data_IF_901168243352
#
_entry.id   IF_901168243352
#
_cell.length_a   1.000
_cell.length_b   1.000
_cell.length_c   1.000
_cell.angle_alpha   90.00
_cell.angle_beta   90.00
_cell.angle_gamma   90.00
#
_symmetry.space_group_name_H-M   'P 1'
#
loop_
_entity.id
_entity.type
_entity.pdbx_description
1 polymer ?
#
# COMPACT_ATOMS: atom_id res chain seq x y z
N UNK A 1 4.19 28.32 5.97
CA UNK A 1 3.64 29.09 5.47
C UNK A 1 4.88 29.35 4.22
N UNK A 2 5.27 29.21 2.77
CA UNK A 2 6.01 29.85 2.33
C UNK A 2 5.54 31.17 1.51
N UNK A 3 5.97 32.44 1.58
CA UNK A 3 5.85 33.22 0.49
C UNK A 3 5.99 33.16 -0.71
N UNK A 4 5.10 33.18 -1.26
CA UNK A 4 5.16 33.12 -2.85
C UNK A 4 4.66 34.65 -3.71
N UNK A 5 5.31 34.71 -4.36
CA UNK A 5 4.50 36.28 -5.74
C UNK A 5 4.13 35.54 -6.79
N UNK A 6 3.07 36.22 -7.14
CA UNK A 6 2.29 35.72 -8.34
C UNK A 6 2.00 37.41 -9.16
N UNK A 7 1.56 36.96 -10.11
CA UNK A 7 1.12 38.32 -11.09
C UNK A 7 -0.84 37.63 -10.98
N UNK A 8 -1.20 39.02 -11.00
CA UNK A 8 -2.76 38.84 -11.05
C UNK A 8 -3.20 39.88 -12.22
N UNK A 9 -3.88 39.74 -12.92
CA UNK A 9 -4.33 40.99 -13.49
C UNK A 9 -5.40 41.54 -12.46
N UNK A 10 -5.11 43.09 -13.16
CA UNK A 10 -5.69 44.31 -12.31
C UNK A 10 -6.98 44.07 -11.93
N UNK A 11 -7.83 44.03 -12.98
CA UNK A 11 -9.75 43.55 -12.55
C UNK A 11 -9.59 42.33 -11.57
N UNK A 12 -9.05 41.54 -11.87
CA UNK A 12 -9.07 39.86 -10.77
C UNK A 12 -8.93 40.68 -9.41
N UNK A 13 -7.52 41.34 -9.59
CA UNK A 13 -7.20 41.97 -8.26
C UNK A 13 -8.35 42.83 -7.43
N UNK A 14 -8.87 43.37 -8.26
CA UNK A 14 -9.91 44.23 -7.39
C UNK A 14 -11.02 44.02 -6.93
N UNK A 15 -11.70 42.68 -7.95
CA UNK A 15 -12.77 41.86 -7.31
C UNK A 15 -12.19 40.99 -5.79
N UNK A 16 -11.37 40.42 -6.37
CA UNK A 16 -10.49 39.73 -4.98
C UNK A 16 -10.65 40.45 -3.99
N UNK A 17 -9.59 41.92 -3.62
CA UNK A 17 -9.73 42.55 -2.70
C UNK A 17 -11.62 43.15 -2.69
N UNK A 18 -12.27 43.84 -3.37
CA UNK A 18 -13.81 43.66 -2.88
C UNK A 18 -14.62 42.96 -1.85
N UNK A 19 -14.40 41.41 -2.48
CA UNK A 19 -14.68 39.97 -2.18
C UNK A 19 -13.69 39.88 -0.65
N UNK A 20 -12.97 40.24 0.02
CA UNK A 20 -12.14 40.16 1.49
C UNK A 20 -12.52 41.01 2.07
N UNK A 21 -12.83 42.51 1.29
CA UNK A 21 -13.71 43.31 2.33
C UNK A 21 -15.10 43.17 2.57
N UNK A 22 -15.76 42.79 1.78
CA UNK A 22 -17.49 42.14 1.96
C UNK A 22 -17.43 40.93 3.13
N UNK A 23 -16.26 39.98 2.78
CA UNK A 23 -16.43 38.57 3.89
C UNK A 23 -15.81 38.88 5.09
N UNK A 24 -14.97 40.04 5.12
CA UNK A 24 -14.48 40.53 6.47
C UNK A 24 -12.87 39.53 6.71
N UNK A 25 -12.22 39.16 5.51
CA UNK A 25 -11.12 38.10 5.29
C UNK A 25 -9.82 38.76 4.59
N UNK A 26 -8.82 38.40 5.15
CA UNK A 26 -7.70 38.64 4.75
C UNK A 26 -7.49 37.79 3.51
N UNK A 27 -6.94 39.04 2.16
CA UNK A 27 -7.40 38.53 0.96
C UNK A 27 -6.19 37.15 0.69
N UNK A 28 -5.19 36.73 1.46
CA UNK A 28 -4.38 35.92 1.09
C UNK A 28 -5.40 34.71 1.66
N UNK A 29 -6.38 34.63 2.72
CA UNK A 29 -6.97 33.52 3.09
C UNK A 29 -7.71 33.14 2.00
N UNK A 30 -8.34 34.14 1.38
CA UNK A 30 -9.50 33.59 -0.17
C UNK A 30 -8.50 33.15 -1.10
N UNK A 31 -7.51 33.39 -1.36
CA UNK A 31 -6.32 32.80 -2.42
C UNK A 31 -5.88 31.32 -2.02
N UNK A 32 -5.70 31.21 -0.87
CA UNK A 32 -5.25 29.94 -0.55
C UNK A 32 -6.26 28.86 -0.39
N UNK A 33 -7.50 29.51 -0.24
CA UNK A 33 -8.69 28.40 -0.13
C UNK A 33 -9.02 28.08 -1.75
N UNK A 34 -9.05 29.19 -2.33
CA UNK A 34 -9.33 28.86 -3.81
C UNK A 34 -8.36 28.24 -4.32
N UNK A 35 -6.83 28.35 -4.22
CA UNK A 35 -6.12 27.65 -4.79
C UNK A 35 -6.23 25.87 -4.50
N UNK A 36 -6.73 25.81 -3.31
CA UNK A 36 -6.86 24.24 -2.38
C UNK A 36 -8.22 23.87 -3.12
N UNK A 37 -8.90 24.66 -3.38
CA UNK A 37 -10.83 24.12 -4.00
C UNK A 37 -10.22 23.93 -5.18
N UNK A 38 -9.04 24.64 -6.46
CA UNK A 38 -9.13 24.35 -7.30
C UNK A 38 -8.01 22.94 -7.24
N UNK A 39 -7.06 22.90 -7.15
CA UNK A 39 -6.37 21.17 -7.16
C UNK A 39 -7.16 20.10 -6.54
N UNK A 40 -8.02 20.79 -5.54
CA UNK A 40 -8.87 19.02 -4.97
C UNK A 40 -9.85 18.99 -6.33
N UNK A 41 -10.84 19.89 -7.52
CA UNK A 41 -11.41 19.50 -8.04
C UNK A 41 -10.74 18.63 -9.05
N UNK A 42 -8.94 19.47 -9.77
CA UNK A 42 -8.80 18.80 -10.64
C UNK A 42 -7.99 17.21 -9.88
N UNK A 43 -7.91 17.28 -9.08
CA UNK A 43 -8.18 16.26 -8.33
C UNK A 43 -9.40 15.09 -8.29
N UNK A 44 -9.90 14.48 -9.67
CA UNK A 44 -10.57 13.49 -9.66
C UNK A 44 -10.20 12.31 -9.48
N UNK A 45 -10.48 11.77 -8.08
CA UNK A 45 -9.40 10.35 -7.69
C UNK A 45 -10.57 9.77 -8.94
N UNK A 46 -9.66 8.91 -9.48
CA UNK A 46 -10.08 7.81 -10.68
C UNK A 46 -10.41 7.31 -10.15
N UNK A 47 -12.01 6.83 -10.57
CA UNK A 47 -12.72 5.63 -9.69
C UNK A 47 -11.39 3.86 -9.49
N UNK A 48 -12.00 3.51 -8.22
CA UNK A 48 -10.85 2.53 -7.40
C UNK A 48 -11.04 1.28 -8.44
N UNK A 49 -11.69 1.21 -9.87
CA UNK A 49 -11.55 0.12 -10.87
C UNK A 49 -11.67 0.77 -12.07
N UNK A 50 -10.97 2.18 -12.03
CA UNK A 50 -10.00 2.40 -13.57
C UNK A 50 -8.68 0.92 -13.51
N UNK A 51 -9.09 0.26 -14.36
CA UNK A 51 -7.65 -0.71 -14.95
C UNK A 51 -8.39 -2.12 -14.11
N UNK A 52 -9.37 -1.89 -13.77
CA UNK A 52 -9.68 -3.43 -13.05
C UNK A 52 -9.79 -4.43 -13.75
N UNK A 53 -9.65 -4.34 -15.15
CA UNK A 53 -9.72 -5.61 -16.36
C UNK A 53 -8.74 -5.48 -16.77
N UNK A 54 -7.52 -4.89 -16.44
CA UNK A 54 -5.74 -4.58 -17.43
C UNK A 54 -5.45 -5.76 -16.58
N UNK A 55 -5.78 -7.43 -16.70
CA UNK A 55 -5.31 -8.34 -15.96
C UNK A 55 -4.61 -9.24 -17.61
N UNK A 56 -5.08 -8.84 -18.73
CA UNK A 56 -4.69 -9.76 -19.93
C UNK A 56 -5.54 -11.15 -20.37
N UNK A 57 -6.37 -11.54 -19.31
CA UNK A 57 -7.27 -12.54 -18.88
C UNK A 57 -8.74 -11.91 -19.12
N UNK A 58 -9.25 -12.85 -20.58
CA UNK A 58 -10.71 -12.59 -20.91
C UNK A 58 -11.02 -13.44 -20.92
N UNK A 59 -10.87 -14.45 -19.88
CA UNK A 59 -11.42 -15.49 -19.54
C UNK A 59 -11.99 -15.83 -17.98
N UNK A 60 -11.26 -14.83 -17.17
CA UNK A 60 -11.71 -14.72 -16.11
C UNK A 60 -13.26 -15.14 -15.34
N UNK A 61 -14.07 -13.78 -16.61
CA UNK A 61 -16.17 -14.13 -16.25
C UNK A 61 -16.09 -15.53 -16.55
N UNK A 62 -15.85 -16.45 -17.62
CA UNK A 62 -16.19 -17.27 -17.48
C UNK A 62 -15.88 -18.61 -16.79
N UNK A 63 -14.45 -18.45 -16.18
CA UNK A 63 -14.45 -19.46 -15.26
C UNK A 63 -14.32 -18.94 -13.53
N UNK A 64 -14.82 -18.02 -13.65
CA UNK A 64 -14.70 -17.13 -11.90
C UNK A 64 -15.04 -18.42 -10.93
N UNK A 65 -16.05 -19.24 -11.37
CA UNK A 65 -16.75 -20.25 -10.26
C UNK A 65 -15.08 -21.45 -10.00
N UNK A 66 -14.74 -22.04 -11.45
CA UNK A 66 -13.31 -22.86 -10.92
C UNK A 66 -12.39 -21.93 -10.29
N UNK A 67 -11.90 -20.59 -10.40
CA UNK A 67 -11.08 -20.04 -9.81
C UNK A 67 -11.10 -19.32 -8.33
N UNK A 68 -12.48 -19.11 -7.64
CA UNK A 68 -12.88 -18.89 -6.56
C UNK A 68 -12.61 -20.47 -5.95
N UNK A 69 -13.35 -21.11 -6.49
CA UNK A 69 -13.67 -22.50 -5.46
C UNK A 69 -12.61 -23.67 -5.84
N UNK A 70 -11.55 -23.14 -6.11
CA UNK A 70 -10.52 -24.18 -6.10
C UNK A 70 -10.27 -24.12 -4.64
N UNK A 71 -10.29 -26.14 -4.29
CA UNK A 71 -9.46 -26.34 -2.83
C UNK A 71 -8.69 -25.81 -2.72
N UNK A 72 -7.96 -25.30 -1.54
CA UNK A 72 -6.94 -24.78 -1.18
C UNK A 72 -6.16 -25.57 -1.40
N UNK A 73 -4.76 -25.89 -2.13
CA UNK A 73 -3.82 -26.45 -1.58
C UNK A 73 -3.75 -26.90 0.17
N UNK A 74 -3.70 -27.60 0.33
CA UNK A 74 -3.82 -28.13 1.96
C UNK A 74 -2.36 -27.74 2.12
N UNK A 75 -2.45 -26.58 3.11
CA UNK A 75 -1.21 -25.81 4.06
C UNK A 75 -0.40 -27.08 4.27
N UNK A 76 0.18 -27.52 3.73
CA UNK A 76 0.51 -29.48 4.28
C UNK A 76 1.54 -29.55 2.96
N UNK A 77 2.60 -28.91 2.72
CA UNK A 77 3.59 -30.05 3.04
C UNK A 77 5.17 -28.85 3.23
N UNK A 78 4.87 -28.01 4.06
CA UNK A 78 6.56 -27.23 4.68
C UNK A 78 6.53 -27.99 5.93
N UNK A 79 6.14 -28.12 6.48
CA UNK A 79 6.40 -28.53 7.59
C UNK A 79 6.71 -30.12 8.13
N UNK A 80 6.90 -30.85 7.34
CA UNK A 80 6.86 -32.42 7.84
C UNK A 80 8.51 -32.72 7.02
N UNK A 81 9.00 -31.84 5.91
CA UNK A 81 10.28 -32.24 5.24
C UNK A 81 11.42 -31.48 7.39
N UNK A 82 10.89 -29.96 7.59
CA UNK A 82 11.93 -29.63 8.59
C UNK A 82 12.03 -30.46 9.45
N UNK A 83 10.67 -30.65 10.25
CA UNK A 83 10.65 -31.95 10.60
C UNK A 83 11.96 -33.37 11.33
N UNK A 84 11.56 -33.70 9.78
CA UNK A 84 12.29 -35.14 9.17
C UNK A 84 14.08 -34.91 8.66
N UNK A 85 14.17 -33.34 9.36
CA UNK A 85 15.27 -33.45 9.15
C UNK A 85 15.78 -32.59 10.40
N UNK A 86 15.19 -32.43 10.98
CA UNK A 86 15.50 -31.84 12.50
C UNK A 86 16.04 -33.08 13.06
N UNK A 87 15.07 -34.81 12.90
CA UNK A 87 15.28 -35.55 13.50
C UNK A 87 16.09 -36.53 13.15
N UNK A 88 16.58 -36.51 11.92
CA UNK A 88 17.89 -36.85 10.93
C UNK A 88 19.20 -36.22 11.75
N UNK A 89 19.18 -34.58 12.16
CA UNK A 89 20.41 -34.12 12.94
C UNK A 89 20.59 -34.31 14.41
N UNK A 90 19.18 -34.45 15.14
CA UNK A 90 19.35 -35.32 16.32
C UNK A 90 20.34 -36.24 16.51
N UNK A 91 19.52 -37.48 15.66
CA UNK A 91 20.56 -38.67 15.56
C UNK A 91 22.24 -38.81 15.74
N UNK A 92 22.86 -37.70 15.12
CA UNK A 92 24.14 -37.84 14.84
C UNK A 92 24.72 -37.54 15.63
N UNK A 93 24.50 -36.83 17.37
CA UNK A 93 24.81 -36.60 18.18
C UNK A 93 24.47 -37.23 19.82
N UNK A 94 24.23 -38.76 19.71
CA UNK A 94 24.27 -39.25 20.38
C UNK A 94 24.65 -40.94 20.55
N UNK A 95 25.94 -40.84 20.20
CA UNK A 95 26.67 -42.49 20.35
C UNK A 95 27.98 -42.30 21.00
N UNK A 96 28.14 -42.40 22.21
CA UNK A 96 28.92 -43.38 22.75
C UNK A 96 30.15 -42.96 23.57
N UNK A 97 30.08 -42.46 25.18
CA UNK A 97 30.78 -42.29 25.55
C UNK A 97 31.10 -43.56 26.40
N UNK A 98 32.77 -44.19 26.07
CA UNK A 98 32.40 -45.36 26.60
C UNK A 98 33.98 -45.14 27.64
N UNK A 99 33.46 -45.60 28.86
CA UNK A 99 34.63 -45.77 30.14
C UNK A 99 35.81 -46.56 30.10
N UNK A 100 36.70 -46.65 29.42
CA UNK A 100 37.58 -48.09 29.61
C UNK A 100 38.66 -48.04 31.42
N UNK A 101 37.93 -48.57 31.99
CA UNK A 101 38.83 -48.38 33.17
C UNK A 101 40.41 -49.31 33.08
N UNK A 102 40.88 -48.25 34.36
CA UNK A 102 42.06 -48.76 35.29
C UNK A 102 42.55 -49.98 34.91
N UNK A 103 43.83 -50.25 35.32
CA UNK A 103 44.57 -51.25 35.74
C UNK A 103 46.15 -50.79 35.89
N UNK A 104 46.09 -50.35 37.11
CA UNK A 104 47.29 -50.87 38.19
C UNK A 104 49.05 -50.92 37.85
#
# INVERSE_FOLDING_TARGET
MKRTTIFLEEPLERDLKARAEREGRPMAALVREALREYMAAEAVPRPRFVGAGRSGHRDTAERHEALLFQPEPAATEIETEAATEAAREAGRTGAGERPRGRRR
#
